data_IF_967191671034
#
_entry.id   IF_967191671034
#
_cell.length_a   1.000
_cell.length_b   1.000
_cell.length_c   1.000
_cell.angle_alpha   90.00
_cell.angle_beta   90.00
_cell.angle_gamma   90.00
#
_symmetry.space_group_name_H-M   'P 1'
#
loop_
_entity.id
_entity.type
_entity.pdbx_description
1 polymer ?
#
# COMPACT_ATOMS: atom_id res chain seq x y z
N UNK A 1 11.96 20.51 -12.71
CA UNK A 1 10.02 20.17 -12.83
C UNK A 1 9.98 18.87 -12.64
N UNK A 2 11.29 18.08 -13.84
CA UNK A 2 10.99 16.68 -14.17
C UNK A 2 10.80 15.64 -12.87
N UNK A 3 11.50 15.96 -11.89
CA UNK A 3 11.46 14.44 -11.02
C UNK A 3 10.54 14.64 -10.21
N UNK A 4 9.54 15.58 -10.30
CA UNK A 4 7.88 15.50 -9.70
C UNK A 4 7.30 14.64 -10.37
N UNK A 5 7.40 14.51 -11.31
CA UNK A 5 6.83 14.46 -12.43
C UNK A 5 7.10 12.65 -12.70
N UNK A 6 8.17 12.21 -12.23
CA UNK A 6 8.56 11.04 -12.09
C UNK A 6 7.93 10.09 -10.94
N UNK A 7 7.91 10.99 -10.27
CA UNK A 7 7.65 10.33 -8.48
C UNK A 7 5.63 10.58 -8.73
N UNK A 8 5.13 11.20 -9.81
CA UNK A 8 3.66 11.45 -9.63
C UNK A 8 3.64 9.81 -10.91
N UNK A 9 4.37 9.86 -11.71
CA UNK A 9 3.92 9.27 -12.31
C UNK A 9 4.19 7.36 -11.64
N UNK A 10 5.18 7.22 -11.33
CA UNK A 10 5.71 5.97 -10.62
C UNK A 10 4.38 5.60 -9.58
N UNK A 11 3.73 6.65 -8.66
CA UNK A 11 2.39 5.91 -7.97
C UNK A 11 1.57 6.08 -8.77
N UNK A 12 1.14 6.13 -9.96
CA UNK A 12 0.21 6.49 -10.79
C UNK A 12 0.19 4.81 -11.48
N UNK A 13 1.41 4.20 -11.98
CA UNK A 13 1.85 3.07 -12.48
C UNK A 13 1.55 1.97 -11.23
N UNK A 14 2.03 2.17 -10.20
CA UNK A 14 1.68 1.42 -9.17
C UNK A 14 0.18 1.14 -8.98
N UNK A 15 -0.60 2.00 -8.45
CA UNK A 15 -2.02 1.85 -8.20
C UNK A 15 -2.50 1.27 -9.73
N UNK A 16 -2.42 1.85 -11.09
CA UNK A 16 -2.89 1.22 -12.31
C UNK A 16 -2.62 -0.74 -12.01
N UNK A 17 -1.09 -0.92 -11.68
CA UNK A 17 -0.91 -2.36 -11.77
C UNK A 17 -1.75 -3.79 -11.03
N UNK A 18 -2.12 -2.93 -9.56
CA UNK A 18 -3.03 -3.07 -8.82
C UNK A 18 -4.27 -3.65 -9.18
N UNK A 19 -5.02 -2.50 -9.76
CA UNK A 19 -6.68 -2.34 -10.15
C UNK A 19 -6.66 -2.88 -11.83
N UNK A 20 -5.70 -2.95 -12.64
CA UNK A 20 -5.81 -3.57 -14.13
C UNK A 20 -6.62 -4.85 -13.60
N UNK A 21 -5.82 -5.93 -12.94
CA UNK A 21 -6.53 -6.87 -13.46
C UNK A 21 -8.33 -7.32 -12.48
N UNK A 22 -8.27 -6.56 -11.50
CA UNK A 22 -9.47 -6.33 -11.08
C UNK A 22 -10.94 -6.13 -11.75
N UNK A 23 -10.43 -6.02 -12.67
CA UNK A 23 -12.25 -5.18 -13.72
C UNK A 23 -12.63 -4.19 -13.23
N UNK A 24 -12.14 -3.78 -12.10
CA UNK A 24 -12.49 -2.32 -11.65
C UNK A 24 -13.18 -2.10 -10.35
N UNK A 25 -13.82 -1.41 -9.71
CA UNK A 25 -13.97 -1.00 -8.38
C UNK A 25 -15.62 -1.18 -8.98
N UNK A 26 -16.11 -1.94 -7.98
CA UNK A 26 -17.99 -1.84 -8.35
C UNK A 26 -18.72 -0.63 -8.09
N UNK A 27 -18.38 -0.18 -6.54
CA UNK A 27 -18.49 1.45 -6.33
C UNK A 27 -17.54 2.18 -5.87
N UNK A 28 -17.64 3.08 -5.47
CA UNK A 28 -16.74 4.47 -5.03
C UNK A 28 -16.46 4.08 -3.68
N UNK A 29 -17.24 3.65 -2.78
CA UNK A 29 -16.80 3.12 -1.24
C UNK A 29 -16.06 1.92 -1.43
N UNK A 30 -16.37 1.15 -2.24
CA UNK A 30 -14.93 0.11 -2.33
C UNK A 30 -13.94 0.45 -2.70
N UNK A 31 -13.58 1.41 -3.64
CA UNK A 31 -12.87 1.56 -4.41
C UNK A 31 -12.34 2.95 -3.56
N UNK A 32 -12.99 3.57 -2.78
CA UNK A 32 -12.36 4.37 -1.38
C UNK A 32 -11.59 3.45 -0.40
N UNK A 33 -12.00 2.80 0.09
CA UNK A 33 -11.38 1.62 0.84
C UNK A 33 -10.24 0.90 0.05
N UNK A 34 -10.56 0.14 -0.47
CA UNK A 34 -9.41 -0.44 -1.16
C UNK A 34 -7.92 0.44 -1.79
N UNK A 35 -8.23 1.98 -2.05
CA UNK A 35 -7.21 2.74 -2.27
C UNK A 35 -6.35 2.93 -0.85
N UNK A 36 -6.95 3.58 0.20
CA UNK A 36 -6.89 3.33 1.11
C UNK A 36 -5.71 2.18 1.91
N UNK A 37 -6.59 1.10 1.46
CA UNK A 37 -5.75 -0.60 1.99
C UNK A 37 -4.57 0.23 1.40
N UNK A 38 -3.99 -0.01 0.01
CA UNK A 38 -2.81 0.04 -0.68
C UNK A 38 -2.16 1.32 -0.02
N UNK A 39 -2.46 2.28 0.01
CA UNK A 39 -1.49 3.56 0.44
C UNK A 39 -1.32 2.99 2.16
N UNK A 40 -2.07 2.59 3.25
CA UNK A 40 -1.05 2.12 4.10
C UNK A 40 -0.13 0.82 4.16
N UNK A 41 -0.50 0.07 3.39
CA UNK A 41 0.82 -0.99 2.29
C UNK A 41 1.81 -0.50 2.55
N UNK A 42 1.96 0.16 1.29
CA UNK A 42 2.41 1.32 0.52
C UNK A 42 3.77 2.07 2.41
N UNK A 43 2.94 2.33 3.28
CA UNK A 43 3.64 3.44 4.01
C UNK A 43 4.21 2.11 5.30
N UNK A 44 3.74 1.31 5.24
CA UNK A 44 4.59 -0.22 6.42
C UNK A 44 5.72 -0.56 5.26
N UNK A 45 5.45 -1.06 3.87
CA UNK A 45 6.88 -1.23 3.20
C UNK A 45 7.58 -0.37 2.88
N UNK A 46 7.59 1.14 3.48
CA UNK A 46 8.24 2.16 3.14
C UNK A 46 9.12 2.84 4.32
N UNK A 47 8.17 1.99 5.48
CA UNK A 47 9.29 1.97 6.92
C UNK A 47 8.67 3.54 7.24
N UNK A 48 7.52 3.59 6.71
CA UNK A 48 6.76 5.26 7.21
C UNK A 48 6.70 5.09 9.03
N UNK A 49 5.68 3.89 9.21
CA UNK A 49 5.67 3.72 10.70
C UNK A 49 6.77 3.29 11.94
N UNK A 50 7.03 4.36 12.40
CA UNK A 50 7.83 4.90 13.98
C UNK A 50 7.87 3.48 14.35
N UNK A 51 7.39 2.13 14.19
CA UNK A 51 7.68 1.07 14.63
C UNK A 51 8.22 -0.09 14.03
N UNK A 52 8.66 -0.08 12.83
CA UNK A 52 8.94 -0.63 11.59
C UNK A 52 10.01 -0.32 10.91
N UNK A 53 11.22 -0.67 10.21
CA UNK A 53 12.29 -0.40 9.27
C UNK A 53 11.83 -0.59 8.04
N UNK A 54 11.90 0.45 6.45
CA UNK A 54 12.18 -0.10 5.39
C UNK A 54 13.34 -1.22 5.39
N UNK A 55 12.48 -2.11 4.83
CA UNK A 55 13.09 -3.86 4.50
C UNK A 55 13.33 -4.92 5.54
N UNK A 56 12.72 -4.40 6.56
CA UNK A 56 12.35 -5.44 7.70
C UNK A 56 10.92 -6.49 7.61
N UNK A 57 11.36 -7.11 6.88
CA UNK A 57 10.05 -8.25 6.22
C UNK A 57 9.42 -8.81 6.98
N UNK A 58 10.60 -9.54 8.43
CA UNK A 58 9.72 -9.64 9.20
C UNK A 58 8.85 -8.87 10.23
N UNK A 59 9.39 -7.83 10.65
CA UNK A 59 8.89 -7.04 11.48
C UNK A 59 7.60 -6.31 11.10
N UNK A 60 7.97 -6.54 9.51
CA UNK A 60 6.58 -5.88 8.66
C UNK A 60 5.40 -6.91 8.73
N UNK A 61 5.63 -8.38 8.17
CA UNK A 61 5.20 -9.29 8.46
C UNK A 61 4.29 -9.23 10.15
N UNK A 62 4.74 -9.29 11.18
CA UNK A 62 4.17 -9.45 12.70
C UNK A 62 3.07 -8.73 12.80
N UNK A 63 3.81 -6.85 12.08
CA UNK A 63 2.87 -5.83 12.11
C UNK A 63 1.54 -6.11 12.18
N UNK A 64 1.40 -6.69 10.91
CA UNK A 64 0.22 -6.84 9.62
C UNK A 64 -0.57 -8.20 10.80
N UNK A 65 0.07 -9.05 11.07
CA UNK A 65 -0.23 -10.20 11.66
C UNK A 65 -1.00 -9.42 13.02
N UNK A 66 -0.21 -8.64 13.70
CA UNK A 66 -1.17 -8.45 15.05
C UNK A 66 -2.17 -7.51 14.99
N UNK A 67 -2.45 -6.59 13.45
CA UNK A 67 -3.26 -5.24 13.63
C UNK A 67 -4.34 -6.20 13.14
N UNK A 68 -4.71 -7.38 11.90
CA UNK A 68 -5.50 -7.79 11.86
C UNK A 68 -5.69 -9.53 12.83
N UNK A 69 -5.51 -9.19 14.09
CA UNK A 69 -5.79 -10.77 14.75
C UNK A 69 -5.36 -12.01 14.54
N UNK A 70 -4.60 -12.10 13.24
CA UNK A 70 -3.74 -13.17 12.71
C UNK A 70 -3.49 -13.82 13.79
N UNK A 71 -3.21 -14.33 14.64
CA UNK A 71 -2.12 -15.35 15.30
C UNK A 71 -0.95 -16.10 14.17
N UNK A 72 0.17 -15.48 14.54
CA UNK A 72 1.14 -16.68 13.69
C UNK A 72 1.77 -17.77 14.80
#
# INVERSE_FOLDING_TARGET
>A
MKYLNNLIEQDHRFIKRLTKPGMGFFSFETASRTLQGYEAYNMIRNGQLQKVKKGDVRGQGVLVAKLFGVAA
#
